data_IF_452333511946
#
_entry.id   IF_452333511946
#
_cell.length_a   1.000
_cell.length_b   1.000
_cell.length_c   1.000
_cell.angle_alpha   90.00
_cell.angle_beta   90.00
_cell.angle_gamma   90.00
#
_symmetry.space_group_name_H-M   'P 1'
#
loop_
_entity.id
_entity.type
_entity.pdbx_description
1 polymer ?
#
# COMPACT_ATOMS: atom_id res chain seq x y z
N UNK A 1 -13.24 -1.63 -0.74
CA UNK A 1 -12.08 -0.94 -1.31
C UNK A 1 -10.92 -0.84 -0.32
N UNK A 2 -9.74 -0.48 -0.82
CA UNK A 2 -8.59 -0.28 0.05
C UNK A 2 -8.66 1.10 0.70
N UNK A 3 -8.38 1.14 1.99
CA UNK A 3 -8.42 2.39 2.75
C UNK A 3 -7.04 3.04 2.66
N UNK A 4 -6.96 4.16 1.93
CA UNK A 4 -5.71 4.90 1.78
C UNK A 4 -5.55 5.99 2.82
N UNK A 5 -6.50 6.13 3.76
CA UNK A 5 -6.45 7.22 4.72
C UNK A 5 -5.27 7.05 5.65
N UNK A 6 -4.48 8.11 5.80
CA UNK A 6 -3.36 8.13 6.72
C UNK A 6 -2.05 7.62 6.17
N UNK A 7 -2.03 7.11 4.94
CA UNK A 7 -0.81 6.55 4.37
C UNK A 7 -0.05 7.54 3.50
N UNK A 8 -0.70 8.58 2.99
CA UNK A 8 -0.08 9.55 2.11
C UNK A 8 -0.17 10.95 2.69
N UNK A 9 0.66 11.84 2.16
CA UNK A 9 0.55 13.27 2.40
C UNK A 9 0.04 13.96 1.15
N UNK A 10 -0.42 15.21 1.31
CA UNK A 10 -0.93 15.95 0.17
C UNK A 10 0.16 16.17 -0.87
N UNK A 11 1.38 16.47 -0.44
CA UNK A 11 2.52 16.66 -1.33
C UNK A 11 3.51 15.50 -1.26
N UNK A 12 3.08 14.35 -0.74
CA UNK A 12 3.86 13.12 -0.78
C UNK A 12 2.87 11.98 -1.00
N UNK A 13 2.63 11.65 -2.27
CA UNK A 13 1.66 10.63 -2.63
C UNK A 13 2.09 9.98 -3.94
N UNK A 14 1.70 8.74 -4.19
CA UNK A 14 2.09 8.08 -5.44
C UNK A 14 1.57 8.82 -6.66
N UNK A 15 2.40 8.85 -7.71
CA UNK A 15 2.05 9.49 -8.96
C UNK A 15 2.41 10.96 -9.05
N UNK A 16 2.68 11.60 -7.92
CA UNK A 16 3.01 13.02 -7.93
C UNK A 16 4.39 13.25 -8.51
N UNK A 17 4.51 14.31 -9.32
CA UNK A 17 5.77 14.63 -9.99
C UNK A 17 6.25 16.00 -9.57
N UNK A 18 7.51 16.07 -9.14
CA UNK A 18 8.21 17.31 -8.85
C UNK A 18 9.14 17.66 -9.99
N UNK A 19 9.29 18.96 -10.23
CA UNK A 19 10.23 19.45 -11.21
C UNK A 19 11.01 20.61 -10.63
N UNK A 20 12.26 20.76 -11.08
CA UNK A 20 13.09 21.83 -10.59
C UNK A 20 14.52 21.76 -11.04
N UNK A 21 15.44 22.07 -10.13
CA UNK A 21 16.84 22.18 -10.48
C UNK A 21 17.73 21.58 -9.40
N UNK A 22 18.95 21.24 -9.81
CA UNK A 22 20.05 20.98 -8.89
C UNK A 22 21.17 21.95 -9.22
N UNK A 23 21.61 22.71 -8.21
CA UNK A 23 22.66 23.69 -8.37
C UNK A 23 23.97 23.12 -7.83
N UNK A 24 25.00 23.17 -8.67
CA UNK A 24 26.31 22.58 -8.38
C UNK A 24 27.37 23.50 -8.96
N UNK A 25 27.91 24.37 -8.10
CA UNK A 25 28.97 25.32 -8.48
C UNK A 25 28.53 26.21 -9.64
N UNK A 26 27.50 27.02 -9.35
CA UNK A 26 27.03 28.09 -10.23
C UNK A 26 26.38 27.60 -11.52
N UNK A 27 25.99 26.33 -11.57
CA UNK A 27 25.30 25.76 -12.72
C UNK A 27 24.07 25.00 -12.26
N UNK A 28 22.95 25.22 -12.95
CA UNK A 28 21.69 24.59 -12.61
C UNK A 28 21.34 23.55 -13.67
N UNK A 29 21.03 22.33 -13.22
CA UNK A 29 20.66 21.24 -14.10
C UNK A 29 19.24 20.80 -13.78
N UNK A 30 18.42 20.67 -14.81
CA UNK A 30 17.00 20.38 -14.61
C UNK A 30 16.81 18.99 -13.99
N UNK A 31 15.78 18.87 -13.16
CA UNK A 31 15.54 17.68 -12.37
C UNK A 31 14.05 17.35 -12.41
N UNK A 32 13.73 16.08 -12.65
CA UNK A 32 12.37 15.56 -12.56
C UNK A 32 12.34 14.39 -11.59
N UNK A 33 11.33 14.39 -10.72
CA UNK A 33 11.17 13.36 -9.70
C UNK A 33 9.74 12.84 -9.77
N UNK A 34 9.58 11.52 -9.75
CA UNK A 34 8.26 10.89 -9.66
C UNK A 34 8.20 10.11 -8.36
N UNK A 35 7.14 10.33 -7.58
CA UNK A 35 6.93 9.62 -6.33
C UNK A 35 6.15 8.35 -6.63
N UNK A 36 6.80 7.20 -6.45
CA UNK A 36 6.19 5.93 -6.80
C UNK A 36 5.32 5.38 -5.67
N UNK A 37 5.90 5.18 -4.49
CA UNK A 37 5.18 4.66 -3.34
C UNK A 37 5.50 5.48 -2.09
N UNK A 38 4.51 5.60 -1.22
CA UNK A 38 4.65 6.27 0.07
C UNK A 38 4.13 5.35 1.16
N UNK A 39 4.92 5.16 2.21
CA UNK A 39 4.52 4.38 3.38
C UNK A 39 4.99 5.15 4.61
N UNK A 40 4.12 6.01 5.14
CA UNK A 40 4.51 6.86 6.25
C UNK A 40 4.76 6.02 7.50
N UNK A 41 5.74 6.39 8.31
CA UNK A 41 6.00 5.66 9.57
C UNK A 41 5.10 6.13 10.71
N UNK A 42 3.83 5.73 10.62
CA UNK A 42 2.86 6.08 11.65
C UNK A 42 3.23 5.44 12.98
N UNK A 43 3.51 4.14 12.96
CA UNK A 43 3.84 3.37 14.15
C UNK A 43 5.14 2.62 13.92
N UNK A 44 5.71 2.10 14.99
CA UNK A 44 6.93 1.31 14.93
C UNK A 44 6.54 -0.16 14.81
N UNK A 45 6.57 -0.66 13.58
CA UNK A 45 6.23 -2.06 13.30
C UNK A 45 7.25 -2.61 12.31
N UNK A 46 6.95 -3.79 11.76
CA UNK A 46 7.83 -4.39 10.77
C UNK A 46 7.93 -3.53 9.52
N UNK A 47 6.78 -3.13 8.96
CA UNK A 47 6.76 -2.30 7.77
C UNK A 47 7.43 -0.96 7.99
N UNK A 48 7.52 -0.51 9.25
CA UNK A 48 8.21 0.75 9.54
C UNK A 48 9.69 0.66 9.18
N UNK A 49 10.27 -0.54 9.18
CA UNK A 49 11.68 -0.68 8.80
C UNK A 49 11.89 -0.62 7.30
N UNK A 50 10.84 -0.87 6.51
CA UNK A 50 10.95 -0.76 5.06
C UNK A 50 11.05 0.71 4.66
N UNK A 51 11.57 0.99 3.46
CA UNK A 51 11.66 2.39 3.01
C UNK A 51 10.29 3.06 3.02
N UNK A 52 10.27 4.32 3.51
CA UNK A 52 9.02 5.04 3.66
C UNK A 52 8.58 5.71 2.36
N UNK A 53 9.52 6.02 1.48
CA UNK A 53 9.19 6.61 0.18
C UNK A 53 10.08 5.97 -0.87
N UNK A 54 9.49 5.64 -2.02
CA UNK A 54 10.24 5.15 -3.16
C UNK A 54 9.81 5.92 -4.40
N UNK A 55 10.79 6.26 -5.25
CA UNK A 55 10.46 7.03 -6.43
C UNK A 55 11.58 7.01 -7.44
N UNK A 56 11.48 7.93 -8.39
CA UNK A 56 12.41 8.05 -9.52
C UNK A 56 13.03 9.44 -9.53
N UNK A 57 14.31 9.49 -9.87
CA UNK A 57 15.07 10.74 -9.93
C UNK A 57 15.69 10.87 -11.31
N UNK A 58 15.53 12.04 -11.94
CA UNK A 58 16.00 12.25 -13.30
C UNK A 58 16.80 13.55 -13.37
N UNK A 59 17.96 13.49 -14.00
CA UNK A 59 18.77 14.67 -14.31
C UNK A 59 18.87 14.75 -15.82
N UNK A 60 18.67 15.96 -16.37
CA UNK A 60 18.62 16.20 -17.80
C UNK A 60 19.69 17.18 -18.22
N UNK A 61 20.32 16.90 -19.36
CA UNK A 61 21.36 17.77 -19.93
C UNK A 61 22.52 17.96 -18.97
N UNK A 62 23.07 16.84 -18.49
CA UNK A 62 24.29 16.90 -17.67
C UNK A 62 25.48 17.31 -18.52
N UNK A 63 25.72 16.58 -19.60
CA UNK A 63 26.77 16.85 -20.56
C UNK A 63 26.15 16.88 -21.95
N UNK A 64 26.86 17.44 -22.94
CA UNK A 64 26.31 17.44 -24.30
C UNK A 64 25.99 16.05 -24.84
N UNK A 65 26.58 14.99 -24.27
CA UNK A 65 26.35 13.63 -24.76
C UNK A 65 25.38 12.84 -23.88
N UNK A 66 25.38 13.06 -22.56
CA UNK A 66 24.57 12.24 -21.66
C UNK A 66 23.08 12.51 -21.83
N UNK A 67 22.67 13.73 -21.51
CA UNK A 67 21.33 14.26 -21.77
C UNK A 67 20.24 13.64 -20.90
N UNK A 68 20.57 12.57 -20.17
CA UNK A 68 19.61 11.94 -19.26
C UNK A 68 20.29 10.91 -18.37
N UNK A 69 20.15 11.07 -17.05
CA UNK A 69 20.53 10.05 -16.08
C UNK A 69 19.36 9.83 -15.15
N UNK A 70 18.85 8.61 -15.09
CA UNK A 70 17.66 8.27 -14.32
C UNK A 70 18.01 7.17 -13.32
N UNK A 71 17.53 7.34 -12.10
CA UNK A 71 17.81 6.41 -11.01
C UNK A 71 16.53 6.11 -10.25
N UNK A 72 16.48 4.93 -9.65
CA UNK A 72 15.43 4.59 -8.68
C UNK A 72 15.98 4.84 -7.28
N UNK A 73 15.20 5.52 -6.45
CA UNK A 73 15.66 5.88 -5.13
C UNK A 73 14.65 5.46 -4.07
N UNK A 74 15.18 5.10 -2.91
CA UNK A 74 14.40 4.88 -1.69
C UNK A 74 14.67 6.02 -0.73
N UNK A 75 13.91 6.05 0.36
CA UNK A 75 14.07 7.12 1.32
C UNK A 75 13.24 6.90 2.55
N UNK A 76 13.64 7.57 3.63
CA UNK A 76 13.01 7.45 4.93
C UNK A 76 12.60 8.81 5.46
N UNK A 77 11.42 8.87 6.05
CA UNK A 77 10.83 10.09 6.58
C UNK A 77 11.21 10.23 8.06
N UNK A 78 11.57 11.44 8.46
CA UNK A 78 11.99 11.70 9.84
C UNK A 78 10.73 11.87 10.68
N UNK A 79 10.31 10.79 11.36
CA UNK A 79 9.48 10.93 12.53
C UNK A 79 10.40 11.00 13.74
N UNK A 80 10.08 11.87 14.68
CA UNK A 80 11.07 12.24 15.69
C UNK A 80 11.26 11.19 16.76
N UNK A 81 10.51 10.08 16.73
CA UNK A 81 10.65 9.03 17.75
C UNK A 81 11.58 7.91 17.30
N UNK A 82 11.21 7.19 16.24
CA UNK A 82 11.98 6.04 15.80
C UNK A 82 13.01 6.39 14.73
N UNK A 83 12.83 7.50 14.03
CA UNK A 83 13.76 7.96 13.00
C UNK A 83 14.16 9.39 13.31
N UNK A 84 14.95 9.59 14.37
CA UNK A 84 15.28 10.95 14.79
C UNK A 84 16.20 11.65 13.80
N UNK A 85 16.43 12.93 14.05
CA UNK A 85 17.26 13.73 13.15
C UNK A 85 18.67 13.19 13.07
N UNK A 86 19.24 12.77 14.20
CA UNK A 86 20.57 12.19 14.23
C UNK A 86 20.50 10.74 13.79
N UNK A 87 21.29 10.38 12.76
CA UNK A 87 21.27 9.02 12.25
C UNK A 87 21.88 8.03 13.23
N UNK A 88 22.74 8.50 14.15
CA UNK A 88 23.37 7.60 15.12
C UNK A 88 22.34 6.91 16.00
N UNK A 89 21.14 7.47 16.13
CA UNK A 89 20.09 6.88 16.95
C UNK A 89 19.00 6.22 16.11
N UNK A 90 19.24 6.01 14.82
CA UNK A 90 18.34 5.24 13.99
C UNK A 90 18.41 3.77 14.40
N UNK A 91 17.42 2.96 14.00
CA UNK A 91 17.47 1.53 14.34
C UNK A 91 18.73 0.87 13.81
N UNK A 92 19.26 -0.06 14.61
CA UNK A 92 20.53 -0.73 14.29
C UNK A 92 20.25 -1.86 13.31
N UNK A 93 20.10 -1.50 12.05
CA UNK A 93 19.87 -2.45 10.97
C UNK A 93 20.82 -2.16 9.82
N UNK A 94 21.25 -3.22 9.13
CA UNK A 94 22.18 -3.08 8.03
C UNK A 94 21.58 -2.26 6.89
N UNK A 95 20.28 -2.45 6.63
CA UNK A 95 19.64 -1.77 5.50
C UNK A 95 19.62 -0.26 5.66
N UNK A 96 19.85 0.26 6.86
CA UNK A 96 19.90 1.69 7.09
C UNK A 96 21.30 2.26 6.94
N UNK A 97 22.28 1.45 6.58
CA UNK A 97 23.65 1.93 6.42
C UNK A 97 23.80 3.06 5.41
N UNK A 98 23.16 3.03 4.22
CA UNK A 98 23.38 4.12 3.26
C UNK A 98 22.95 5.50 3.75
N UNK A 99 22.12 5.58 4.79
CA UNK A 99 21.60 6.85 5.27
C UNK A 99 22.39 7.40 6.45
N UNK A 100 23.53 6.81 6.78
CA UNK A 100 24.28 7.19 7.98
C UNK A 100 25.28 8.30 7.71
N UNK A 101 25.45 9.17 8.69
CA UNK A 101 26.42 10.25 8.64
C UNK A 101 26.78 10.64 10.06
N UNK A 102 27.91 11.35 10.20
CA UNK A 102 28.33 11.81 11.52
C UNK A 102 27.34 12.83 12.07
N UNK A 103 27.28 12.91 13.40
CA UNK A 103 26.29 13.76 14.05
C UNK A 103 26.47 15.23 13.67
N UNK A 104 27.71 15.67 13.45
CA UNK A 104 27.94 17.06 13.04
C UNK A 104 27.33 17.33 11.67
N UNK A 105 27.52 16.41 10.72
CA UNK A 105 26.97 16.59 9.39
C UNK A 105 25.45 16.62 9.42
N UNK A 106 24.83 15.69 10.16
CA UNK A 106 23.39 15.66 10.27
C UNK A 106 22.86 16.95 10.89
N UNK A 107 23.50 17.39 11.98
CA UNK A 107 23.05 18.60 12.66
C UNK A 107 23.13 19.81 11.74
N UNK A 108 24.27 20.00 11.06
CA UNK A 108 24.44 21.17 10.21
C UNK A 108 23.47 21.13 9.02
N UNK A 109 23.30 19.96 8.39
CA UNK A 109 22.45 19.88 7.21
C UNK A 109 20.99 20.07 7.57
N UNK A 110 20.54 19.53 8.70
CA UNK A 110 19.17 19.80 9.14
C UNK A 110 18.99 21.26 9.52
N UNK A 111 19.99 21.87 10.16
CA UNK A 111 19.88 23.26 10.57
C UNK A 111 19.79 24.20 9.37
N UNK A 112 20.50 23.89 8.29
CA UNK A 112 20.61 24.86 7.20
C UNK A 112 19.27 25.22 6.58
N UNK A 113 18.30 24.31 6.63
CA UNK A 113 16.99 24.63 6.05
C UNK A 113 16.36 25.85 6.71
N UNK A 114 16.79 26.19 7.92
CA UNK A 114 16.40 27.42 8.57
C UNK A 114 15.04 27.43 9.22
N UNK A 115 14.33 26.30 9.21
CA UNK A 115 12.99 26.22 9.78
C UNK A 115 12.98 25.94 11.26
N UNK A 116 14.14 25.65 11.86
CA UNK A 116 14.24 25.39 13.29
C UNK A 116 14.55 26.67 14.05
N UNK A 117 14.17 26.68 15.32
CA UNK A 117 14.51 27.78 16.18
C UNK A 117 16.01 27.84 16.47
N UNK A 118 16.47 29.03 16.82
CA UNK A 118 17.89 29.25 17.09
C UNK A 118 18.33 28.77 18.46
N UNK A 119 17.39 28.49 19.36
CA UNK A 119 17.71 28.12 20.74
C UNK A 119 17.55 26.61 20.93
N UNK A 120 18.03 26.14 22.09
CA UNK A 120 17.89 24.75 22.52
C UNK A 120 18.50 23.79 21.51
N UNK A 121 19.73 24.08 21.09
CA UNK A 121 20.48 23.22 20.17
C UNK A 121 21.53 22.44 20.96
N UNK A 122 21.48 21.11 20.87
CA UNK A 122 22.39 20.23 21.56
C UNK A 122 22.93 19.21 20.58
N UNK A 123 24.26 19.20 20.39
CA UNK A 123 24.88 18.29 19.43
C UNK A 123 24.73 16.83 19.83
N UNK A 124 24.50 16.54 21.10
CA UNK A 124 24.52 15.17 21.60
C UNK A 124 23.13 14.53 21.69
N UNK A 125 22.06 15.31 21.58
CA UNK A 125 20.72 14.76 21.65
C UNK A 125 20.36 14.04 20.36
N UNK A 126 19.43 13.08 20.47
CA UNK A 126 19.03 12.30 19.30
C UNK A 126 18.28 13.15 18.28
N UNK A 127 17.49 14.13 18.74
CA UNK A 127 16.83 15.07 17.85
C UNK A 127 17.48 16.44 17.87
N UNK A 128 18.69 16.54 18.42
CA UNK A 128 19.43 17.79 18.55
C UNK A 128 18.69 18.84 19.36
N UNK A 129 17.78 18.39 20.24
CA UNK A 129 17.04 19.31 21.08
C UNK A 129 15.94 20.08 20.38
N UNK A 130 15.60 19.70 19.14
CA UNK A 130 14.60 20.41 18.35
C UNK A 130 13.23 19.76 18.40
N UNK A 131 13.02 18.77 19.26
CA UNK A 131 11.73 18.12 19.37
C UNK A 131 11.38 17.92 20.84
N UNK A 132 10.15 18.29 21.19
CA UNK A 132 9.57 17.98 22.49
C UNK A 132 8.13 17.53 22.26
N UNK A 133 7.60 16.77 23.22
CA UNK A 133 6.31 16.12 23.02
C UNK A 133 5.14 17.11 23.02
N UNK A 134 5.35 18.34 23.51
CA UNK A 134 4.31 19.35 23.40
C UNK A 134 4.20 19.90 21.98
N UNK A 135 5.27 19.83 21.20
CA UNK A 135 5.20 20.21 19.80
C UNK A 135 4.41 19.18 19.01
N UNK A 136 3.87 19.63 17.87
CA UNK A 136 2.99 18.79 17.08
C UNK A 136 3.72 17.58 16.53
N UNK A 137 2.96 16.54 16.21
CA UNK A 137 3.52 15.34 15.62
C UNK A 137 4.10 15.66 14.24
N UNK A 138 4.95 14.74 13.76
CA UNK A 138 5.70 15.02 12.54
C UNK A 138 4.78 15.23 11.34
N UNK A 139 3.74 14.41 11.23
CA UNK A 139 2.83 14.51 10.09
C UNK A 139 2.11 15.85 10.06
N UNK A 140 1.86 16.45 11.23
CA UNK A 140 1.16 17.71 11.31
C UNK A 140 2.09 18.91 11.35
N UNK A 141 3.40 18.69 11.39
CA UNK A 141 4.34 19.80 11.29
C UNK A 141 4.38 20.33 9.86
N UNK A 142 4.64 21.63 9.74
CA UNK A 142 4.67 22.25 8.41
C UNK A 142 5.76 21.66 7.54
N UNK A 143 6.91 21.36 8.13
CA UNK A 143 8.08 20.91 7.38
C UNK A 143 8.35 19.43 7.66
N UNK A 144 8.42 18.65 6.59
CA UNK A 144 8.74 17.22 6.66
C UNK A 144 10.20 17.05 6.30
N UNK A 145 10.89 16.15 6.99
CA UNK A 145 12.30 15.89 6.74
C UNK A 145 12.48 14.46 6.29
N UNK A 146 13.28 14.26 5.24
CA UNK A 146 13.50 12.95 4.65
C UNK A 146 14.96 12.78 4.28
N UNK A 147 15.35 11.52 4.09
CA UNK A 147 16.64 11.18 3.52
C UNK A 147 16.41 10.27 2.31
N UNK A 148 17.04 10.62 1.18
CA UNK A 148 16.87 9.89 -0.07
C UNK A 148 18.19 9.27 -0.50
N UNK A 149 18.14 8.01 -0.92
CA UNK A 149 19.31 7.31 -1.44
C UNK A 149 18.96 6.63 -2.75
N UNK A 150 19.77 6.87 -3.78
CA UNK A 150 19.58 6.22 -5.07
C UNK A 150 20.18 4.81 -5.02
N UNK A 151 19.34 3.80 -5.24
CA UNK A 151 19.76 2.42 -5.10
C UNK A 151 20.00 1.70 -6.41
N UNK A 152 19.35 2.12 -7.50
CA UNK A 152 19.49 1.46 -8.79
C UNK A 152 19.67 2.50 -9.89
N UNK A 153 20.50 2.16 -10.87
CA UNK A 153 20.61 2.87 -12.13
C UNK A 153 20.03 1.99 -13.23
N UNK A 154 19.62 2.61 -14.34
CA UNK A 154 19.15 1.81 -15.45
C UNK A 154 19.18 2.61 -16.75
N UNK A 155 19.46 1.91 -17.84
CA UNK A 155 19.20 2.37 -19.19
C UNK A 155 18.12 1.53 -19.85
N UNK A 156 18.32 0.21 -19.88
CA UNK A 156 17.25 -0.75 -20.16
C UNK A 156 17.18 -1.87 -19.13
N UNK A 157 18.22 -2.10 -18.34
CA UNK A 157 18.22 -3.09 -17.28
C UNK A 157 18.78 -2.44 -16.01
N UNK A 158 18.34 -2.95 -14.86
CA UNK A 158 18.74 -2.38 -13.58
C UNK A 158 20.17 -2.77 -13.22
N UNK A 159 20.85 -1.86 -12.52
CA UNK A 159 22.21 -2.04 -12.06
C UNK A 159 22.34 -1.49 -10.65
N UNK A 160 23.02 -2.24 -9.78
CA UNK A 160 23.25 -1.81 -8.42
C UNK A 160 24.46 -0.88 -8.35
N UNK A 161 24.40 0.08 -7.44
CA UNK A 161 25.47 1.06 -7.29
C UNK A 161 25.56 1.57 -5.84
N UNK A 167 30.71 2.19 -6.04
CA UNK A 167 31.65 1.44 -6.88
C UNK A 167 31.30 1.57 -8.35
N UNK A 168 30.56 2.63 -8.69
CA UNK A 168 30.14 2.88 -10.06
C UNK A 168 30.50 4.32 -10.43
N UNK A 169 30.79 4.53 -11.71
CA UNK A 169 31.23 5.82 -12.21
C UNK A 169 30.42 6.22 -13.44
N UNK A 170 30.27 7.53 -13.61
CA UNK A 170 29.71 8.11 -14.81
C UNK A 170 30.44 9.42 -15.10
N UNK A 171 30.38 9.86 -16.35
CA UNK A 171 31.06 11.08 -16.76
C UNK A 171 30.25 12.27 -16.26
N UNK A 172 30.76 12.95 -15.23
CA UNK A 172 30.09 14.07 -14.62
C UNK A 172 29.14 13.72 -13.49
N UNK A 173 28.93 12.44 -13.21
CA UNK A 173 28.03 12.02 -12.14
C UNK A 173 28.63 10.86 -11.37
N UNK A 174 28.31 10.79 -10.09
CA UNK A 174 28.75 9.71 -9.22
C UNK A 174 27.69 9.47 -8.16
N UNK A 175 27.25 8.20 -8.04
CA UNK A 175 26.15 7.85 -7.15
C UNK A 175 26.72 7.17 -5.92
N UNK A 176 27.17 7.99 -4.95
CA UNK A 176 27.76 7.45 -3.74
C UNK A 176 27.19 8.07 -2.48
N UNK A 177 26.71 9.31 -2.55
CA UNK A 177 26.17 10.01 -1.41
C UNK A 177 24.65 9.87 -1.31
N UNK A 178 24.05 10.75 -0.52
CA UNK A 178 22.59 10.75 -0.35
C UNK A 178 22.08 12.18 -0.24
N UNK A 179 20.77 12.32 -0.07
CA UNK A 179 20.08 13.60 -0.08
C UNK A 179 19.41 13.84 1.25
N UNK A 180 19.74 14.98 1.88
CA UNK A 180 18.87 15.56 2.90
C UNK A 180 17.76 16.31 2.20
N UNK A 181 16.51 16.05 2.58
CA UNK A 181 15.35 16.62 1.90
C UNK A 181 14.44 17.26 2.93
N UNK A 182 13.94 18.45 2.63
CA UNK A 182 12.92 19.11 3.43
C UNK A 182 11.76 19.49 2.53
N UNK A 183 10.56 19.04 2.88
CA UNK A 183 9.35 19.32 2.12
C UNK A 183 8.48 20.30 2.91
N UNK A 184 8.05 21.37 2.23
CA UNK A 184 7.11 22.32 2.81
C UNK A 184 5.70 21.85 2.48
N UNK A 185 4.91 21.58 3.52
CA UNK A 185 3.55 21.08 3.33
C UNK A 185 2.56 22.17 2.95
N UNK A 186 2.91 23.44 3.13
CA UNK A 186 2.00 24.52 2.78
C UNK A 186 2.09 24.87 1.30
N UNK A 187 3.30 24.97 0.76
CA UNK A 187 3.51 25.34 -0.62
C UNK A 187 3.85 24.17 -1.54
N UNK A 188 4.27 23.04 -0.98
CA UNK A 188 4.68 21.91 -1.78
C UNK A 188 6.12 21.93 -2.24
N UNK A 189 6.85 23.00 -1.97
CA UNK A 189 8.23 23.12 -2.42
C UNK A 189 9.12 22.15 -1.65
N UNK A 190 10.19 21.72 -2.31
CA UNK A 190 11.14 20.77 -1.76
C UNK A 190 12.55 21.36 -1.88
N UNK A 191 13.29 21.34 -0.79
CA UNK A 191 14.69 21.71 -0.79
C UNK A 191 15.53 20.50 -0.39
N UNK A 192 16.80 20.50 -0.81
CA UNK A 192 17.64 19.37 -0.49
C UNK A 192 19.11 19.68 -0.66
N UNK A 193 19.92 18.87 0.01
CA UNK A 193 21.38 18.96 -0.06
C UNK A 193 21.97 17.57 -0.27
N UNK A 194 22.83 17.45 -1.27
CA UNK A 194 23.55 16.20 -1.50
C UNK A 194 24.78 16.14 -0.62
N UNK A 195 25.01 14.99 0.00
CA UNK A 195 26.08 14.83 0.97
C UNK A 195 26.85 13.54 0.73
N UNK A 196 28.17 13.65 0.90
CA UNK A 196 29.16 12.56 0.95
C UNK A 196 30.45 13.17 1.47
N UNK A 197 31.12 12.54 2.45
CA UNK A 197 32.38 13.11 2.95
C UNK A 197 33.42 13.33 1.86
N UNK A 198 33.49 12.43 0.88
CA UNK A 198 34.46 12.53 -0.20
C UNK A 198 34.01 13.43 -1.34
N UNK A 199 33.02 14.29 -1.12
CA UNK A 199 32.51 15.19 -2.14
C UNK A 199 32.49 16.61 -1.59
N UNK A 200 32.44 17.59 -2.50
CA UNK A 200 32.24 18.97 -2.06
C UNK A 200 30.86 19.08 -1.43
N UNK A 201 30.81 19.73 -0.28
CA UNK A 201 29.61 19.72 0.54
C UNK A 201 28.59 20.74 0.02
N UNK A 202 27.33 20.52 0.39
CA UNK A 202 26.22 21.44 0.14
C UNK A 202 26.01 21.72 -1.35
N UNK A 203 25.61 20.66 -2.06
CA UNK A 203 25.13 20.75 -3.43
C UNK A 203 23.60 20.81 -3.39
N UNK A 204 23.02 21.86 -3.97
CA UNK A 204 21.65 22.23 -3.64
C UNK A 204 20.65 21.63 -4.62
N UNK A 205 19.44 21.36 -4.13
CA UNK A 205 18.35 20.84 -4.95
C UNK A 205 17.07 21.58 -4.60
N UNK A 206 16.35 22.07 -5.62
CA UNK A 206 15.08 22.76 -5.43
C UNK A 206 14.03 22.13 -6.34
N UNK A 207 12.81 21.97 -5.82
CA UNK A 207 11.75 21.27 -6.53
C UNK A 207 10.40 21.88 -6.19
N UNK A 208 9.46 21.75 -7.12
CA UNK A 208 8.06 22.10 -6.88
C UNK A 208 7.17 21.11 -7.60
N UNK A 209 6.00 20.81 -7.03
CA UNK A 209 5.08 19.87 -7.69
C UNK A 209 4.60 20.43 -9.02
N UNK A 210 4.46 19.53 -10.01
CA UNK A 210 4.10 19.92 -11.36
C UNK A 210 2.74 19.41 -11.80
N UNK A 211 2.38 18.18 -11.45
CA UNK A 211 1.09 17.61 -11.82
C UNK A 211 0.13 17.56 -10.63
N UNK A 212 0.19 18.56 -9.76
CA UNK A 212 -0.68 18.57 -8.59
C UNK A 212 -2.15 18.68 -8.96
N UNK A 213 -2.45 19.23 -10.14
CA UNK A 213 -3.83 19.35 -10.62
C UNK A 213 -4.31 18.01 -11.18
N UNK A 214 -4.37 17.02 -10.31
CA UNK A 214 -4.80 15.68 -10.69
C UNK A 214 -6.01 15.25 -9.87
N UNK B 1 -44.06 -20.58 -15.59
CA UNK B 1 -43.22 -19.39 -15.74
C UNK B 1 -41.74 -19.73 -15.80
N UNK B 2 -40.89 -18.72 -15.59
CA UNK B 2 -39.45 -18.91 -15.51
C UNK B 2 -39.04 -18.99 -14.04
N UNK B 3 -38.21 -19.97 -13.72
CA UNK B 3 -37.81 -20.24 -12.35
C UNK B 3 -36.44 -19.61 -12.12
N UNK B 4 -36.40 -18.49 -11.41
CA UNK B 4 -35.16 -17.80 -11.12
C UNK B 4 -34.51 -18.24 -9.81
N UNK B 5 -35.19 -19.05 -9.01
CA UNK B 5 -34.66 -19.41 -7.70
C UNK B 5 -33.48 -20.36 -7.87
N UNK B 6 -32.47 -20.20 -7.00
CA UNK B 6 -31.33 -21.07 -7.00
C UNK B 6 -31.05 -21.58 -5.58
N UNK B 7 -30.13 -22.53 -5.49
CA UNK B 7 -29.75 -23.06 -4.19
C UNK B 7 -29.02 -22.00 -3.38
N UNK B 8 -29.38 -21.90 -2.11
CA UNK B 8 -28.92 -20.82 -1.23
C UNK B 8 -28.17 -21.42 -0.04
N UNK B 9 -27.82 -20.56 0.90
CA UNK B 9 -27.26 -20.97 2.19
C UNK B 9 -27.94 -20.17 3.28
N UNK B 10 -27.97 -20.74 4.49
CA UNK B 10 -28.65 -20.09 5.59
C UNK B 10 -28.07 -18.71 5.88
N UNK B 11 -26.79 -18.51 5.62
CA UNK B 11 -26.14 -17.22 5.84
C UNK B 11 -25.57 -16.63 4.54
N UNK B 12 -25.89 -17.21 3.40
CA UNK B 12 -25.53 -16.66 2.09
C UNK B 12 -26.75 -16.78 1.19
N UNK B 13 -27.63 -15.78 1.24
CA UNK B 13 -28.83 -15.75 0.43
C UNK B 13 -29.14 -14.31 0.06
N UNK B 14 -29.84 -14.07 -1.04
CA UNK B 14 -30.20 -12.69 -1.42
C UNK B 14 -31.01 -11.99 -0.35
N UNK B 15 -30.74 -10.70 -0.17
CA UNK B 15 -31.42 -9.89 0.80
C UNK B 15 -30.77 -9.86 2.17
N UNK B 16 -29.79 -10.71 2.42
CA UNK B 16 -29.11 -10.72 3.71
C UNK B 16 -28.17 -9.53 3.83
N UNK B 17 -28.21 -8.87 4.98
CA UNK B 17 -27.39 -7.70 5.26
C UNK B 17 -26.41 -8.01 6.37
N UNK B 18 -25.13 -7.82 6.10
CA UNK B 18 -24.06 -7.93 7.09
C UNK B 18 -23.61 -6.55 7.50
N UNK B 19 -23.32 -6.38 8.79
CA UNK B 19 -22.80 -5.14 9.29
C UNK B 19 -21.54 -5.38 10.09
N UNK B 20 -20.63 -4.41 10.02
CA UNK B 20 -19.40 -4.53 10.77
C UNK B 20 -18.40 -3.44 10.45
N UNK B 21 -17.15 -3.81 10.24
CA UNK B 21 -16.08 -2.82 10.11
C UNK B 21 -14.98 -3.34 9.19
N UNK B 22 -14.19 -2.39 8.70
CA UNK B 22 -12.91 -2.66 8.06
C UNK B 22 -11.85 -1.87 8.80
N UNK B 23 -10.74 -2.53 9.13
CA UNK B 23 -9.70 -1.95 9.96
C UNK B 23 -8.47 -1.63 9.13
N UNK B 24 -7.73 -0.62 9.57
CA UNK B 24 -6.45 -0.27 8.95
C UNK B 24 -5.59 0.38 10.02
N UNK B 25 -4.68 -0.40 10.60
CA UNK B 25 -3.72 0.09 11.59
C UNK B 25 -4.42 0.72 12.79
N UNK B 26 -5.17 -0.12 13.51
CA UNK B 26 -5.85 0.24 14.75
C UNK B 26 -6.88 1.35 14.54
N UNK B 27 -7.49 1.39 13.35
CA UNK B 27 -8.54 2.37 13.04
C UNK B 27 -9.63 1.67 12.26
N UNK B 28 -10.85 1.68 12.79
CA UNK B 28 -11.97 0.95 12.22
C UNK B 28 -12.94 1.90 11.52
N UNK B 29 -13.50 1.43 10.41
CA UNK B 29 -14.50 2.18 9.66
C UNK B 29 -15.72 1.28 9.43
N UNK B 30 -16.91 1.85 9.59
CA UNK B 30 -18.14 1.08 9.47
C UNK B 30 -18.34 0.56 8.06
N UNK B 31 -18.83 -0.68 7.95
CA UNK B 31 -19.03 -1.34 6.67
C UNK B 31 -20.40 -2.03 6.68
N UNK B 32 -21.16 -1.85 5.60
CA UNK B 32 -22.42 -2.54 5.39
C UNK B 32 -22.37 -3.29 4.07
N UNK B 33 -22.85 -4.54 4.08
CA UNK B 33 -22.88 -5.38 2.89
C UNK B 33 -24.30 -5.89 2.70
N UNK B 34 -24.81 -5.76 1.49
CA UNK B 34 -26.12 -6.29 1.14
C UNK B 34 -25.94 -7.32 0.02
N UNK B 35 -26.41 -8.53 0.24
CA UNK B 35 -26.31 -9.60 -0.74
C UNK B 35 -27.48 -9.48 -1.70
N UNK B 36 -27.18 -9.36 -2.99
CA UNK B 36 -28.20 -9.14 -4.01
C UNK B 36 -28.63 -10.45 -4.69
N UNK B 37 -27.67 -11.18 -5.26
CA UNK B 37 -27.95 -12.47 -5.89
C UNK B 37 -26.93 -13.51 -5.42
N UNK B 38 -27.40 -14.75 -5.27
CA UNK B 38 -26.56 -15.88 -4.93
C UNK B 38 -26.88 -17.03 -5.89
N UNK B 39 -25.84 -17.56 -6.54
CA UNK B 39 -25.97 -18.73 -7.40
C UNK B 39 -24.82 -19.67 -7.05
N UNK B 40 -25.07 -20.59 -6.12
CA UNK B 40 -24.01 -21.45 -5.60
C UNK B 40 -23.48 -22.36 -6.70
N UNK B 41 -22.16 -22.53 -6.77
CA UNK B 41 -21.56 -23.47 -7.75
C UNK B 41 -21.69 -24.91 -7.28
N UNK B 42 -22.92 -25.41 -7.28
CA UNK B 42 -23.16 -26.81 -6.95
C UNK B 42 -22.46 -27.72 -7.96
N UNK B 43 -22.51 -27.35 -9.23
CA UNK B 43 -21.92 -28.13 -10.31
C UNK B 43 -21.27 -27.15 -11.29
N UNK B 44 -20.58 -27.70 -12.28
CA UNK B 44 -19.97 -26.90 -13.33
C UNK B 44 -20.75 -27.08 -14.62
N UNK B 45 -21.09 -25.95 -15.25
CA UNK B 45 -21.71 -25.94 -16.56
C UNK B 45 -21.22 -24.68 -17.26
N UNK B 46 -21.91 -24.28 -18.33
CA UNK B 46 -21.52 -23.07 -19.03
C UNK B 46 -21.82 -21.81 -18.21
N UNK B 47 -22.81 -21.87 -17.31
CA UNK B 47 -23.17 -20.71 -16.52
C UNK B 47 -22.44 -20.63 -15.19
N UNK B 48 -21.69 -21.67 -14.82
CA UNK B 48 -20.95 -21.63 -13.55
C UNK B 48 -19.85 -20.59 -13.58
N UNK B 49 -19.37 -20.20 -14.77
CA UNK B 49 -18.35 -19.16 -14.87
C UNK B 49 -18.91 -17.78 -14.55
N UNK B 50 -20.23 -17.63 -14.51
CA UNK B 50 -20.84 -16.38 -14.09
C UNK B 50 -20.60 -16.17 -12.59
N UNK B 51 -20.62 -14.92 -12.13
CA UNK B 51 -20.36 -14.66 -10.71
C UNK B 51 -21.30 -15.45 -9.81
N UNK B 52 -20.72 -16.07 -8.78
CA UNK B 52 -21.51 -16.89 -7.86
C UNK B 52 -22.30 -16.04 -6.88
N UNK B 53 -21.76 -14.90 -6.46
CA UNK B 53 -22.45 -14.00 -5.54
C UNK B 53 -22.28 -12.58 -6.06
N UNK B 54 -23.35 -11.79 -5.98
CA UNK B 54 -23.28 -10.37 -6.30
C UNK B 54 -23.99 -9.58 -5.21
N UNK B 55 -23.39 -8.47 -4.81
CA UNK B 55 -23.93 -7.67 -3.73
C UNK B 55 -23.42 -6.25 -3.73
N UNK B 56 -23.76 -5.54 -2.67
CA UNK B 56 -23.42 -4.14 -2.48
C UNK B 56 -22.50 -4.00 -1.27
N UNK B 57 -21.43 -3.22 -1.43
CA UNK B 57 -20.44 -2.98 -0.38
C UNK B 57 -20.42 -1.49 -0.07
N UNK B 58 -20.74 -1.13 1.18
CA UNK B 58 -20.81 0.26 1.60
C UNK B 58 -19.80 0.50 2.71
N UNK B 59 -19.06 1.61 2.62
CA UNK B 59 -18.15 2.05 3.67
C UNK B 59 -18.49 3.49 4.03
N UNK B 60 -18.58 3.77 5.33
CA UNK B 60 -18.98 5.09 5.81
C UNK B 60 -17.86 5.73 6.62
N UNK B 61 -17.85 7.06 6.62
CA UNK B 61 -16.92 7.86 7.42
C UNK B 61 -15.47 7.52 7.07
N UNK B 62 -15.12 7.77 5.81
CA UNK B 62 -13.72 7.65 5.39
C UNK B 62 -12.98 8.97 5.61
N UNK B 63 -13.54 10.06 5.07
CA UNK B 63 -13.10 11.42 5.31
C UNK B 63 -14.32 12.25 5.67
N UNK B 64 -14.14 13.39 6.32
CA UNK B 64 -15.32 14.21 6.69
C UNK B 64 -16.16 14.62 5.50
N UNK B 65 -15.57 14.72 4.30
CA UNK B 65 -16.34 15.06 3.10
C UNK B 65 -16.90 13.84 2.39
N UNK B 66 -16.42 12.64 2.72
CA UNK B 66 -16.88 11.40 2.10
C UNK B 66 -17.74 10.66 3.13
N UNK B 67 -19.05 10.95 3.11
CA UNK B 67 -19.95 10.34 4.08
C UNK B 67 -20.16 8.86 3.77
N UNK B 68 -20.40 8.52 2.51
CA UNK B 68 -20.66 7.14 2.12
C UNK B 68 -19.98 6.83 0.80
N UNK B 69 -19.49 5.60 0.66
CA UNK B 69 -18.94 5.09 -0.58
C UNK B 69 -19.59 3.73 -0.83
N UNK B 70 -20.30 3.61 -1.94
CA UNK B 70 -21.09 2.42 -2.25
C UNK B 70 -20.59 1.82 -3.56
N UNK B 71 -20.28 0.53 -3.54
CA UNK B 71 -19.76 -0.18 -4.71
C UNK B 71 -20.58 -1.43 -4.96
N UNK B 72 -20.65 -1.81 -6.23
CA UNK B 72 -21.23 -3.10 -6.62
C UNK B 72 -20.09 -4.11 -6.73
N UNK B 73 -20.27 -5.29 -6.14
CA UNK B 73 -19.22 -6.30 -6.17
C UNK B 73 -19.80 -7.64 -6.61
N UNK B 74 -18.97 -8.40 -7.32
CA UNK B 74 -19.23 -9.79 -7.66
C UNK B 74 -18.21 -10.66 -6.94
N UNK B 75 -18.41 -11.98 -7.02
CA UNK B 75 -17.51 -12.87 -6.32
C UNK B 75 -17.82 -14.33 -6.62
N UNK B 76 -16.84 -15.17 -6.29
CA UNK B 76 -16.90 -16.60 -6.58
C UNK B 76 -16.59 -17.39 -5.31
N UNK B 77 -17.20 -18.57 -5.21
CA UNK B 77 -17.09 -19.43 -4.03
C UNK B 77 -16.13 -20.56 -4.32
N UNK B 78 -15.30 -20.89 -3.35
CA UNK B 78 -14.35 -22.00 -3.49
C UNK B 78 -15.10 -23.30 -3.22
N UNK B 79 -15.07 -24.21 -4.18
CA UNK B 79 -15.67 -25.53 -4.02
C UNK B 79 -14.64 -26.66 -4.11
N UNK B 80 -13.36 -26.34 -4.29
CA UNK B 80 -12.23 -27.24 -4.30
C UNK B 80 -12.16 -28.15 -5.52
N UNK B 81 -13.11 -28.07 -6.45
CA UNK B 81 -13.07 -28.91 -7.64
C UNK B 81 -12.87 -28.08 -8.91
N UNK B 82 -13.80 -27.17 -9.21
CA UNK B 82 -13.61 -26.26 -10.33
C UNK B 82 -13.07 -24.91 -9.91
N UNK B 83 -13.21 -24.55 -8.64
CA UNK B 83 -12.68 -23.32 -8.07
C UNK B 83 -11.85 -23.69 -6.84
N UNK B 84 -10.64 -24.20 -7.04
CA UNK B 84 -9.81 -24.60 -5.89
C UNK B 84 -9.26 -23.40 -5.13
N UNK B 85 -8.55 -23.66 -4.03
CA UNK B 85 -8.02 -22.56 -3.23
C UNK B 85 -6.99 -21.75 -4.01
N UNK B 86 -6.13 -22.41 -4.77
CA UNK B 86 -5.11 -21.73 -5.55
C UNK B 86 -5.72 -21.21 -6.85
N UNK B 87 -5.69 -19.89 -7.03
CA UNK B 87 -6.30 -19.28 -8.22
C UNK B 87 -5.59 -19.70 -9.50
N UNK B 88 -4.33 -20.14 -9.42
CA UNK B 88 -3.61 -20.57 -10.61
C UNK B 88 -4.28 -21.75 -11.29
N UNK B 89 -5.07 -22.54 -10.56
CA UNK B 89 -5.77 -23.69 -11.11
C UNK B 89 -7.24 -23.39 -11.38
N UNK B 90 -7.65 -22.13 -11.36
CA UNK B 90 -8.98 -21.75 -11.78
C UNK B 90 -9.10 -21.90 -13.29
N UNK B 91 -10.33 -21.98 -13.82
CA UNK B 91 -10.49 -22.02 -15.28
C UNK B 91 -9.89 -20.81 -15.94
N UNK B 92 -9.25 -21.03 -17.09
CA UNK B 92 -8.54 -19.97 -17.80
C UNK B 92 -9.54 -19.16 -18.61
N UNK B 93 -10.12 -18.15 -17.97
CA UNK B 93 -11.04 -17.23 -18.62
C UNK B 93 -10.66 -15.80 -18.26
N UNK B 94 -10.85 -14.88 -19.21
CA UNK B 94 -10.46 -13.49 -18.99
C UNK B 94 -11.27 -12.87 -17.86
N UNK B 95 -12.55 -13.23 -17.74
CA UNK B 95 -13.41 -12.64 -16.72
C UNK B 95 -12.94 -12.97 -15.31
N UNK B 96 -12.10 -13.99 -15.15
CA UNK B 96 -11.56 -14.33 -13.84
C UNK B 96 -10.24 -13.64 -13.54
N UNK B 97 -9.76 -12.79 -14.45
CA UNK B 97 -8.49 -12.09 -14.22
C UNK B 97 -8.47 -11.24 -12.96
N UNK B 98 -9.49 -10.45 -12.61
CA UNK B 98 -9.39 -9.63 -11.38
C UNK B 98 -9.25 -10.44 -10.11
N UNK B 99 -9.59 -11.72 -10.12
CA UNK B 99 -9.54 -12.56 -8.93
C UNK B 99 -8.22 -13.32 -8.80
N UNK B 100 -7.25 -13.06 -9.67
CA UNK B 100 -6.03 -13.84 -9.72
C UNK B 100 -4.94 -13.26 -8.83
N UNK B 101 -4.17 -14.14 -8.20
CA UNK B 101 -3.05 -13.75 -7.35
C UNK B 101 -2.04 -14.90 -7.34
N UNK B 102 -0.83 -14.58 -6.87
CA UNK B 102 0.23 -15.58 -6.82
C UNK B 102 -0.11 -16.68 -5.83
N UNK B 103 0.51 -17.85 -6.04
CA UNK B 103 0.22 -19.01 -5.20
C UNK B 103 0.57 -18.75 -3.75
N UNK B 104 1.71 -18.09 -3.50
CA UNK B 104 2.11 -17.78 -2.13
C UNK B 104 1.09 -16.87 -1.46
N UNK B 105 0.57 -15.87 -2.19
CA UNK B 105 -0.42 -14.97 -1.62
C UNK B 105 -1.70 -15.71 -1.25
N UNK B 106 -2.18 -16.57 -2.14
CA UNK B 106 -3.39 -17.34 -1.85
C UNK B 106 -3.18 -18.24 -0.66
N UNK B 107 -2.03 -18.93 -0.61
CA UNK B 107 -1.75 -19.85 0.50
C UNK B 107 -1.71 -19.10 1.83
N UNK B 108 -0.97 -17.99 1.88
CA UNK B 108 -0.86 -17.23 3.13
C UNK B 108 -2.20 -16.67 3.56
N UNK B 109 -2.96 -16.08 2.62
CA UNK B 109 -4.22 -15.46 2.98
C UNK B 109 -5.25 -16.49 3.43
N UNK B 110 -5.31 -17.64 2.75
CA UNK B 110 -6.24 -18.69 3.20
C UNK B 110 -5.84 -19.24 4.56
N UNK B 111 -4.54 -19.44 4.80
CA UNK B 111 -4.10 -19.97 6.08
C UNK B 111 -4.32 -18.96 7.20
N UNK B 112 -4.28 -17.67 6.91
CA UNK B 112 -4.38 -16.65 7.96
C UNK B 112 -5.69 -16.75 8.74
N UNK B 113 -6.76 -17.22 8.09
CA UNK B 113 -8.04 -17.36 8.78
C UNK B 113 -7.96 -18.35 9.94
N UNK B 114 -7.00 -19.27 9.92
CA UNK B 114 -6.73 -20.12 11.05
C UNK B 114 -7.65 -21.31 11.24
N UNK B 115 -8.47 -21.65 10.25
CA UNK B 115 -9.41 -22.76 10.39
C UNK B 115 -8.87 -24.08 9.85
N UNK B 116 -7.71 -24.07 9.19
CA UNK B 116 -7.12 -25.30 8.68
C UNK B 116 -6.17 -25.91 9.72
N UNK B 117 -5.89 -27.18 9.54
CA UNK B 117 -4.90 -27.85 10.37
C UNK B 117 -3.49 -27.39 10.05
N UNK B 118 -2.57 -27.74 10.93
CA UNK B 118 -1.17 -27.36 10.78
C UNK B 118 -0.37 -28.36 9.96
N UNK B 119 -1.00 -29.42 9.47
CA UNK B 119 -0.32 -30.51 8.78
C UNK B 119 -0.66 -30.52 7.30
N UNK B 120 0.26 -31.09 6.52
CA UNK B 120 0.04 -31.36 5.09
C UNK B 120 -0.19 -30.08 4.29
N UNK B 121 0.70 -29.11 4.48
CA UNK B 121 0.68 -27.87 3.71
C UNK B 121 1.74 -27.95 2.61
N UNK B 122 1.30 -27.84 1.36
CA UNK B 122 2.21 -27.82 0.22
C UNK B 122 1.80 -26.70 -0.72
N UNK B 123 2.78 -25.90 -1.14
CA UNK B 123 2.49 -24.76 -2.00
C UNK B 123 2.14 -25.17 -3.43
N UNK B 124 2.57 -26.35 -3.87
CA UNK B 124 2.39 -26.76 -5.26
C UNK B 124 1.04 -27.42 -5.53
N UNK B 125 0.32 -27.83 -4.50
CA UNK B 125 -0.98 -28.45 -4.70
C UNK B 125 -2.03 -27.38 -5.00
N UNK B 126 -3.03 -27.76 -5.82
CA UNK B 126 -4.06 -26.82 -6.22
C UNK B 126 -4.93 -26.41 -5.05
N UNK B 127 -5.17 -27.30 -4.09
CA UNK B 127 -5.88 -26.98 -2.87
C UNK B 127 -4.93 -26.79 -1.69
N UNK B 128 -3.63 -26.71 -1.95
CA UNK B 128 -2.61 -26.51 -0.92
C UNK B 128 -2.59 -27.66 0.08
N UNK B 129 -3.07 -28.83 -0.33
CA UNK B 129 -3.07 -30.01 0.51
C UNK B 129 -4.12 -30.01 1.60
N UNK B 130 -5.05 -29.05 1.59
CA UNK B 130 -6.05 -28.93 2.65
C UNK B 130 -7.36 -29.62 2.32
N UNK B 131 -7.46 -30.31 1.19
CA UNK B 131 -8.69 -30.97 0.79
C UNK B 131 -8.41 -32.43 0.45
N UNK B 132 -9.16 -33.32 1.10
CA UNK B 132 -9.20 -34.74 0.75
C UNK B 132 -10.58 -35.07 0.21
N UNK B 133 -10.66 -36.18 -0.53
CA UNK B 133 -11.97 -36.66 -0.97
C UNK B 133 -12.77 -37.25 0.19
N UNK B 134 -12.11 -37.59 1.29
CA UNK B 134 -12.83 -38.03 2.49
C UNK B 134 -13.46 -36.87 3.24
N UNK B 135 -12.90 -35.67 3.08
CA UNK B 135 -13.46 -34.49 3.73
C UNK B 135 -14.83 -34.15 3.14
N UNK B 136 -15.62 -33.42 3.93
CA UNK B 136 -16.98 -33.08 3.53
C UNK B 136 -16.97 -32.11 2.35
N UNK B 137 -18.11 -32.05 1.66
CA UNK B 137 -18.25 -31.16 0.53
C UNK B 137 -18.26 -29.71 1.00
N UNK B 138 -18.00 -28.80 0.05
CA UNK B 138 -17.71 -27.41 0.40
C UNK B 138 -18.88 -26.73 1.10
N UNK B 139 -20.11 -27.06 0.72
CA UNK B 139 -21.26 -26.45 1.40
C UNK B 139 -21.64 -27.20 2.68
N UNK B 140 -20.97 -28.30 3.00
CA UNK B 140 -21.19 -29.01 4.25
C UNK B 140 -20.16 -28.66 5.33
N UNK B 141 -19.00 -28.14 4.94
CA UNK B 141 -18.00 -27.74 5.92
C UNK B 141 -18.45 -26.47 6.65
N UNK B 142 -17.94 -26.30 7.86
CA UNK B 142 -18.35 -25.17 8.68
C UNK B 142 -17.93 -23.84 8.06
N UNK B 143 -16.71 -23.78 7.52
CA UNK B 143 -16.15 -22.54 6.99
C UNK B 143 -16.13 -22.57 5.48
N UNK B 144 -16.59 -21.48 4.86
CA UNK B 144 -16.67 -21.36 3.41
C UNK B 144 -15.77 -20.22 2.98
N UNK B 145 -15.05 -20.41 1.88
CA UNK B 145 -14.10 -19.42 1.38
C UNK B 145 -14.56 -18.87 0.05
N UNK B 146 -14.49 -17.54 -0.09
CA UNK B 146 -14.95 -16.84 -1.27
C UNK B 146 -13.94 -15.77 -1.66
N UNK B 147 -14.07 -15.27 -2.88
CA UNK B 147 -13.29 -14.12 -3.35
C UNK B 147 -14.25 -13.08 -3.90
N UNK B 148 -14.07 -11.83 -3.47
CA UNK B 148 -14.93 -10.72 -3.85
C UNK B 148 -14.13 -9.66 -4.59
N UNK B 149 -14.61 -9.26 -5.76
CA UNK B 149 -14.05 -8.13 -6.50
C UNK B 149 -15.15 -7.12 -6.78
N UNK B 150 -14.90 -5.86 -6.42
CA UNK B 150 -15.83 -4.78 -6.74
C UNK B 150 -15.59 -4.30 -8.17
N UNK B 151 -16.68 -4.18 -8.93
CA UNK B 151 -16.59 -3.83 -10.35
C UNK B 151 -17.26 -2.52 -10.71
N UNK B 152 -18.12 -1.97 -9.84
CA UNK B 152 -18.81 -0.72 -10.12
C UNK B 152 -18.75 0.17 -8.88
N UNK B 153 -18.90 1.47 -9.10
CA UNK B 153 -18.90 2.45 -8.01
C UNK B 153 -19.92 3.53 -8.33
N UNK B 154 -20.93 3.66 -7.48
CA UNK B 154 -21.95 4.69 -7.63
C UNK B 154 -21.37 6.08 -7.33
N UNK B 157 -23.88 4.97 -12.19
CA UNK B 157 -22.75 4.22 -11.68
C UNK B 157 -21.61 4.15 -12.69
N UNK B 158 -20.38 4.30 -12.21
CA UNK B 158 -19.21 4.22 -13.07
C UNK B 158 -18.71 2.78 -13.11
N UNK B 159 -17.56 2.56 -13.76
CA UNK B 159 -17.02 1.23 -13.98
C UNK B 159 -15.67 1.09 -13.31
N UNK B 160 -15.24 -0.16 -13.15
CA UNK B 160 -13.94 -0.50 -12.57
C UNK B 160 -13.37 -1.67 -13.36
N UNK B 161 -12.30 -2.27 -12.84
CA UNK B 161 -11.68 -3.43 -13.48
C UNK B 161 -12.17 -4.72 -12.83
N UNK B 166 -10.94 0.12 -10.99
CA UNK B 166 -9.94 0.51 -11.99
C UNK B 166 -8.72 1.12 -11.33
N UNK B 167 -8.29 2.28 -11.84
CA UNK B 167 -7.15 3.00 -11.29
C UNK B 167 -7.47 4.48 -11.16
N UNK B 168 -8.71 4.80 -10.79
CA UNK B 168 -9.14 6.17 -10.54
C UNK B 168 -9.37 6.29 -9.03
N UNK B 169 -8.44 6.95 -8.35
CA UNK B 169 -8.38 6.93 -6.90
C UNK B 169 -9.21 8.06 -6.31
N UNK B 170 -10.23 7.71 -5.52
CA UNK B 170 -10.89 8.68 -4.68
C UNK B 170 -9.98 9.10 -3.54
N UNK B 171 -10.23 10.30 -3.01
CA UNK B 171 -9.40 10.79 -1.90
C UNK B 171 -9.76 10.04 -0.63
N UNK B 172 -9.12 8.88 -0.41
CA UNK B 172 -9.40 8.07 0.75
C UNK B 172 -9.49 6.59 0.45
N UNK B 173 -9.82 6.24 -0.80
CA UNK B 173 -10.02 4.85 -1.17
C UNK B 173 -9.36 4.56 -2.52
N UNK B 174 -8.83 3.34 -2.65
CA UNK B 174 -8.30 2.83 -3.91
C UNK B 174 -8.92 1.46 -4.17
N UNK B 175 -9.15 1.17 -5.46
CA UNK B 175 -10.05 0.09 -5.87
C UNK B 175 -9.37 -0.85 -6.87
N UNK B 176 -8.16 -1.31 -6.55
CA UNK B 176 -7.45 -2.20 -7.46
C UNK B 176 -7.43 -3.65 -7.00
N UNK B 177 -7.49 -3.92 -5.70
CA UNK B 177 -7.40 -5.26 -5.18
C UNK B 177 -8.76 -5.93 -5.03
N UNK B 178 -8.76 -7.05 -4.29
CA UNK B 178 -9.98 -7.80 -4.04
C UNK B 178 -9.97 -8.26 -2.58
N UNK B 179 -10.96 -9.08 -2.22
CA UNK B 179 -11.15 -9.56 -0.86
C UNK B 179 -11.10 -11.09 -0.83
N UNK B 180 -10.26 -11.63 0.04
CA UNK B 180 -10.45 -13.00 0.51
C UNK B 180 -11.51 -12.96 1.60
N UNK B 181 -12.48 -13.87 1.53
CA UNK B 181 -13.63 -13.87 2.43
C UNK B 181 -13.78 -15.26 3.04
N UNK B 182 -14.05 -15.31 4.34
CA UNK B 182 -14.37 -16.55 5.04
C UNK B 182 -15.66 -16.38 5.80
N UNK B 183 -16.61 -17.27 5.55
CA UNK B 183 -17.92 -17.24 6.18
C UNK B 183 -18.06 -18.43 7.12
N UNK B 184 -18.45 -18.15 8.36
CA UNK B 184 -18.73 -19.19 9.35
C UNK B 184 -20.21 -19.55 9.27
N UNK B 185 -20.51 -20.74 8.76
CA UNK B 185 -21.90 -21.15 8.60
C UNK B 185 -22.61 -21.34 9.94
N UNK B 186 -21.87 -21.55 11.02
CA UNK B 186 -22.49 -21.76 12.32
C UNK B 186 -22.93 -20.44 12.95
N UNK B 187 -22.00 -19.50 13.11
CA UNK B 187 -22.29 -18.22 13.76
C UNK B 187 -22.75 -17.15 12.78
N UNK B 188 -22.54 -17.33 11.49
CA UNK B 188 -22.82 -16.28 10.52
C UNK B 188 -21.75 -15.24 10.38
N UNK B 189 -20.64 -15.36 11.11
CA UNK B 189 -19.57 -14.38 11.06
C UNK B 189 -18.88 -14.41 9.70
N UNK B 190 -18.42 -13.23 9.27
CA UNK B 190 -17.67 -13.08 8.03
C UNK B 190 -16.38 -12.33 8.32
N UNK B 191 -15.26 -12.94 7.93
CA UNK B 191 -13.96 -12.29 8.01
C UNK B 191 -13.42 -12.11 6.59
N UNK B 192 -12.49 -11.17 6.44
CA UNK B 192 -11.95 -10.90 5.12
C UNK B 192 -10.65 -10.15 5.18
N UNK B 193 -9.88 -10.28 4.10
CA UNK B 193 -8.61 -9.56 3.95
C UNK B 193 -8.56 -8.95 2.55
N UNK B 194 -8.26 -7.66 2.49
CA UNK B 194 -8.07 -7.00 1.20
C UNK B 194 -6.65 -7.21 0.71
N UNK B 195 -6.51 -7.47 -0.59
CA UNK B 195 -5.21 -7.76 -1.17
C UNK B 195 -5.04 -7.10 -2.52
N UNK B 196 -3.83 -6.60 -2.76
CA UNK B 196 -3.30 -6.17 -4.05
C UNK B 196 -1.79 -6.04 -3.89
N UNK B 197 -1.00 -6.41 -4.91
CA UNK B 197 0.47 -6.33 -4.76
C UNK B 197 0.97 -4.92 -4.43
N UNK B 198 0.27 -3.88 -4.89
CA UNK B 198 0.64 -2.50 -4.64
C UNK B 198 -0.13 -1.89 -3.47
N UNK B 199 -0.48 -2.70 -2.48
CA UNK B 199 -1.25 -2.23 -1.33
C UNK B 199 -0.72 -2.88 -0.06
N UNK B 200 -1.00 -2.24 1.07
CA UNK B 200 -0.62 -2.80 2.36
C UNK B 200 -1.44 -4.06 2.65
N UNK B 201 -0.81 -5.03 3.28
CA UNK B 201 -1.42 -6.34 3.48
C UNK B 201 -2.32 -6.35 4.70
N UNK B 202 -3.31 -7.25 4.67
CA UNK B 202 -4.12 -7.61 5.84
C UNK B 202 -4.89 -6.43 6.40
N UNK B 203 -5.70 -5.81 5.54
CA UNK B 203 -6.70 -4.85 5.97
C UNK B 203 -7.96 -5.64 6.30
N UNK B 204 -8.18 -5.91 7.58
CA UNK B 204 -9.19 -6.87 7.99
C UNK B 204 -10.61 -6.33 7.80
N UNK B 205 -11.53 -7.26 7.54
CA UNK B 205 -12.95 -7.01 7.36
C UNK B 205 -13.68 -7.96 8.30
N UNK B 206 -14.57 -7.42 9.13
CA UNK B 206 -15.28 -8.22 10.12
C UNK B 206 -16.74 -7.83 10.10
N UNK B 207 -17.63 -8.79 9.79
CA UNK B 207 -19.06 -8.53 9.69
C UNK B 207 -19.84 -9.64 10.38
N UNK B 208 -21.03 -9.28 10.85
CA UNK B 208 -22.00 -10.23 11.38
C UNK B 208 -23.35 -9.96 10.72
N UNK B 209 -24.21 -10.95 10.54
CA UNK B 209 -25.51 -10.68 9.93
C UNK B 209 -26.37 -9.80 10.84
N UNK B 210 -27.15 -8.92 10.21
CA UNK B 210 -27.97 -7.94 10.94
C UNK B 210 -29.46 -8.16 10.78
N UNK B 211 -29.93 -8.52 9.60
CA UNK B 211 -31.35 -8.73 9.32
C UNK B 211 -31.68 -10.21 9.18
N UNK B 212 -31.00 -11.06 9.97
CA UNK B 212 -31.22 -12.49 9.88
C UNK B 212 -32.65 -12.88 10.23
N UNK B 213 -33.37 -12.03 10.95
CA UNK B 213 -34.80 -12.24 11.23
C UNK B 213 -35.60 -11.78 10.02
N UNK B 214 -35.52 -12.59 8.96
CA UNK B 214 -36.20 -12.30 7.70
C UNK B 214 -36.73 -13.59 7.11
N UNK B 215 -37.26 -13.48 5.89
CA UNK B 215 -37.82 -14.60 5.14
C UNK B 215 -36.89 -15.81 5.11
#
# INVERSE_FOLDING_TARGET
PYITVGRHLDFLRPGLRFGGSQSSKYTYYTVEVKIDTVNLPLYKDSRSLDPHVTGTFTIKNLTPVLDKVVTLFEGYVINYNQFPLCSLHWPAEETLDPYMAQRESDCSHWKRFGHFGSDNWSLTERNFGQYNHESAEFMNQRYIYLKWKERFLLDDEEQENLMLDDNHHLEGASFEGFYYVCLDQLTGSVEGYYYHPACELFQKLELVPTNCDALNTYSSGFEIALEHHHHHHHH
PYITVGRHLDFLRPGLRFGGSQSSKYTYYTVEVKIDTVNLPLYKDSRSLDPHVTGTFTIKNLTPVLDKVVTLFEGYVINYNQFPLCSLHWPAEETLDPYMAQRESDCSHWKRFGHFGSDNWSLTERNFGQYNHESAEFMNQRYIYLKWKERFLLDDEEQENLMLDDNHHLEGASFEGFYYVCLDQLTGSVEGYYYHPACELFQKLELVPTNCDALNTYSSGFEIALEHHHHHHHH
#
